data_IF_668417953556
#
_entry.id   IF_668417953556
#
_cell.length_a   1.000
_cell.length_b   1.000
_cell.length_c   1.000
_cell.angle_alpha   90.00
_cell.angle_beta   90.00
_cell.angle_gamma   90.00
#
_symmetry.space_group_name_H-M   'P 1'
#
loop_
_entity.id
_entity.type
_entity.pdbx_description
1 polymer ?
#
# COMPACT_ATOMS: atom_id res chain seq x y z
N UNK A 1 31.65 10.26 0.85
CA UNK A 1 30.56 9.73 -0.11
C UNK A 1 30.67 9.20 -1.12
N UNK A 2 30.44 8.27 -1.48
CA UNK A 2 30.06 7.49 -2.74
C UNK A 2 29.80 8.30 -4.01
N UNK A 3 30.76 7.51 -4.77
CA UNK A 3 30.47 8.86 -6.38
C UNK A 3 28.91 8.24 -6.99
N UNK A 4 28.03 9.40 -7.18
CA UNK A 4 26.97 8.72 -7.47
C UNK A 4 26.77 7.80 -9.36
N UNK A 5 27.91 8.12 -9.96
CA UNK A 5 28.03 7.09 -11.02
C UNK A 5 28.23 5.80 -10.94
N UNK A 6 29.35 5.55 -9.99
CA UNK A 6 29.24 3.87 -9.08
C UNK A 6 28.50 3.56 -8.35
N UNK A 7 27.62 4.19 -7.75
CA UNK A 7 26.49 3.86 -6.79
C UNK A 7 25.22 3.65 -7.99
N UNK A 8 25.20 4.13 -9.37
CA UNK A 8 24.43 4.22 -10.82
C UNK A 8 25.25 2.80 -11.33
N UNK A 9 26.15 2.59 -11.38
CA UNK A 9 26.39 1.46 -12.02
C UNK A 9 26.08 0.03 -11.34
N UNK A 10 26.66 -0.31 -10.17
CA UNK A 10 26.63 -0.87 -8.91
C UNK A 10 24.76 -1.39 -9.02
N UNK A 11 24.20 -0.44 -8.72
CA UNK A 11 22.87 -0.71 -8.72
C UNK A 11 22.08 -1.34 -10.11
N UNK A 12 22.69 -0.82 -11.00
CA UNK A 12 22.12 -2.02 -12.69
C UNK A 12 22.31 -2.71 -12.62
N UNK A 13 23.55 -3.42 -11.64
CA UNK A 13 24.15 -4.96 -11.95
C UNK A 13 23.50 -5.88 -10.95
N UNK A 14 22.67 -5.18 -10.08
CA UNK A 14 22.17 -5.64 -9.26
C UNK A 14 20.58 -6.88 -9.72
N UNK A 15 20.20 -7.72 -9.41
CA UNK A 15 19.14 -8.82 -9.85
C UNK A 15 17.76 -7.82 -9.04
N UNK A 16 17.17 -7.53 -9.83
CA UNK A 16 15.73 -7.43 -9.23
C UNK A 16 15.02 -7.89 -8.47
N UNK A 17 15.58 -8.31 -7.38
CA UNK A 17 14.51 -9.47 -6.20
C UNK A 17 14.21 -8.84 -5.29
N UNK A 18 12.68 -9.33 -4.57
CA UNK A 18 12.58 -9.26 -3.12
C UNK A 18 13.65 -9.66 -2.23
N UNK A 19 13.43 -8.63 -1.33
CA UNK A 19 14.55 -9.09 0.08
C UNK A 19 13.86 -10.71 0.52
N UNK A 20 12.40 -10.48 0.70
CA UNK A 20 11.57 -11.80 1.27
C UNK A 20 12.22 -12.83 0.64
N UNK A 21 12.48 -13.18 -0.68
CA UNK A 21 13.19 -14.16 -1.84
C UNK A 21 14.63 -14.37 -1.77
N UNK A 22 15.34 -13.09 -1.60
CA UNK A 22 16.49 -12.99 -2.03
C UNK A 22 17.37 -13.53 -0.89
N UNK A 23 16.94 -13.27 0.06
CA UNK A 23 17.47 -13.67 1.84
C UNK A 23 16.67 -14.20 3.18
N UNK A 24 15.31 -13.61 3.17
CA UNK A 24 14.60 -14.01 4.43
C UNK A 24 14.19 -15.61 4.54
N UNK A 25 13.71 -15.53 3.16
CA UNK A 25 13.36 -17.49 3.29
C UNK A 25 14.73 -18.10 3.52
N UNK A 26 15.75 -17.75 3.06
CA UNK A 26 17.22 -18.84 2.63
C UNK A 26 17.44 -18.64 3.96
N UNK A 27 17.19 -17.50 4.80
CA UNK A 27 17.91 -17.34 6.06
C UNK A 27 18.20 -18.48 7.58
N UNK A 28 18.59 -18.97 8.03
CA UNK A 28 18.49 -19.53 9.14
C UNK A 28 18.43 -19.01 10.82
N UNK A 29 18.54 -17.49 10.70
CA UNK A 29 18.88 -16.66 11.35
C UNK A 29 17.73 -15.49 11.46
N UNK A 30 16.42 -15.84 11.45
CA UNK A 30 15.34 -15.34 11.60
C UNK A 30 14.88 -15.18 12.74
N UNK A 31 13.91 -14.17 13.46
CA UNK A 31 12.99 -14.35 14.84
C UNK A 31 12.31 -13.08 14.12
N UNK A 32 10.69 -13.64 14.65
CA UNK A 32 9.57 -13.00 14.19
C UNK A 32 8.98 -12.91 15.72
N UNK A 33 8.31 -11.20 15.81
CA UNK A 33 7.86 -11.07 17.41
C UNK A 33 6.59 -10.53 16.90
N UNK A 34 5.34 -11.10 17.74
CA UNK A 34 3.56 -10.82 17.15
C UNK A 34 3.73 -9.45 17.53
N UNK A 35 2.69 -8.65 17.10
CA UNK A 35 2.21 -7.63 17.84
C UNK A 35 1.16 -7.26 17.66
N UNK A 36 0.59 -6.54 18.47
CA UNK A 36 -0.55 -6.74 19.02
C UNK A 36 -1.11 -4.96 18.23
N UNK A 37 -1.56 -5.10 17.30
CA UNK A 37 -2.10 -3.40 16.70
C UNK A 37 -2.45 -4.14 15.57
N UNK A 38 -3.60 -3.11 14.96
CA UNK A 38 -4.36 -3.27 13.04
C UNK A 38 -2.82 -2.92 12.46
N UNK A 39 -2.51 -3.68 11.46
CA UNK A 39 -1.71 -3.34 10.42
C UNK A 39 -2.34 -3.63 9.06
N UNK A 40 -2.02 -2.72 7.93
CA UNK A 40 -2.53 -3.23 6.71
C UNK A 40 -1.34 -1.63 5.83
N UNK A 41 -0.70 -2.90 5.03
CA UNK A 41 -0.07 -2.18 3.96
C UNK A 41 -0.09 -1.01 2.97
N UNK A 42 -1.76 -1.01 3.06
CA UNK A 42 -2.23 -0.47 1.82
C UNK A 42 -2.43 -0.63 0.60
N UNK A 43 -1.77 -1.55 -0.13
CA UNK A 43 -1.35 -2.14 -1.03
C UNK A 43 -2.40 -1.74 -2.50
N UNK A 44 -4.07 -1.88 -1.68
CA UNK A 44 -5.02 -2.00 -3.17
C UNK A 44 -6.20 -0.64 -2.49
N UNK A 45 -7.16 -0.27 -3.35
CA UNK A 45 -8.36 0.56 -3.37
C UNK A 45 -9.64 -0.42 -2.65
N UNK A 46 -9.39 -1.74 -2.21
CA UNK A 46 -10.19 -2.09 -1.57
C UNK A 46 -9.54 -1.85 0.19
N UNK A 47 -8.37 -2.32 0.36
CA UNK A 47 -7.56 -1.90 1.64
C UNK A 47 -8.13 -0.69 2.31
N UNK A 48 -7.89 0.32 0.96
CA UNK A 48 -8.55 1.52 1.46
C UNK A 48 -9.94 1.99 1.80
N UNK A 49 -10.97 1.40 1.24
CA UNK A 49 -12.19 1.24 1.66
C UNK A 49 -12.35 0.39 2.68
N UNK A 50 -11.54 -0.62 3.24
CA UNK A 50 -11.94 -1.51 4.47
C UNK A 50 -11.77 -0.26 6.04
N UNK A 51 -10.43 -0.04 5.53
CA UNK A 51 -9.81 1.52 6.74
C UNK A 51 -10.86 2.57 6.91
N UNK A 52 -11.17 3.21 5.82
CA UNK A 52 -12.21 4.19 5.60
C UNK A 52 -13.69 4.12 5.99
N UNK A 53 -13.82 5.16 6.82
CA UNK A 53 -15.07 5.71 7.23
C UNK A 53 -16.61 5.44 6.32
N UNK A 54 -17.58 4.74 6.80
CA UNK A 54 -18.71 4.47 5.27
C UNK A 54 -19.82 5.27 5.84
N UNK A 55 -20.73 5.49 4.69
CA UNK A 55 -21.77 5.93 5.38
C UNK A 55 -22.92 5.09 5.05
N UNK A 56 -24.40 5.57 5.78
CA UNK A 56 -25.24 3.83 5.95
C UNK A 56 -25.60 3.34 4.74
N UNK A 57 -25.08 3.69 3.61
CA UNK A 57 -25.03 2.86 2.11
C UNK A 57 -23.71 2.45 1.94
N UNK A 58 -22.81 2.21 2.86
CA UNK A 58 -21.78 1.40 2.92
C UNK A 58 -20.53 2.19 2.31
N UNK A 59 -21.18 3.48 1.49
CA UNK A 59 -19.96 3.97 0.67
C UNK A 59 -18.91 4.81 1.36
N UNK A 60 -17.40 4.85 0.60
CA UNK A 60 -17.06 5.91 0.94
C UNK A 60 -16.37 6.72 0.52
N UNK A 61 -16.93 8.00 0.78
CA UNK A 61 -16.97 9.50 -0.80
C UNK A 61 -15.93 10.32 0.05
N UNK A 62 -14.99 10.64 -1.23
CA UNK A 62 -14.22 11.18 -0.09
C UNK A 62 -14.11 12.80 -1.77
N UNK A 63 -14.41 14.10 -1.60
CA UNK A 63 -14.72 15.07 -2.62
C UNK A 63 -15.93 15.67 -2.68
N UNK A 64 -16.36 16.33 -3.77
CA UNK A 64 -17.70 16.75 -4.12
C UNK A 64 -18.40 15.57 -4.93
N UNK A 65 -19.22 14.93 -4.47
CA UNK A 65 -20.20 13.88 -5.39
C UNK A 65 -21.46 13.95 -4.78
N UNK A 66 -22.08 13.45 -6.30
CA UNK A 66 -24.12 13.10 -6.35
C UNK A 66 -23.73 11.41 -6.36
N UNK A 67 -24.23 11.15 -5.31
CA UNK A 67 -24.95 9.62 -5.59
C UNK A 67 -26.35 9.51 -5.25
N UNK A 68 -26.86 8.70 -6.02
CA UNK A 68 -28.03 8.05 -6.30
C UNK A 68 -28.14 6.74 -6.26
N UNK A 69 -28.86 5.55 -5.19
CA UNK A 69 -28.80 5.06 -4.72
C UNK A 69 -27.50 3.66 -5.02
N UNK A 70 -26.56 4.74 -4.73
CA UNK A 70 -25.65 4.15 -4.53
C UNK A 70 -25.22 3.35 -3.34
N UNK A 71 -24.18 2.22 -3.37
CA UNK A 71 -23.78 1.68 -2.15
C UNK A 71 -22.67 0.71 -2.22
N UNK A 72 -21.84 0.57 -0.85
CA UNK A 72 -20.52 -0.03 -1.05
C UNK A 72 -19.48 0.10 -1.90
N UNK A 73 -19.57 1.60 -2.25
CA UNK A 73 -18.61 2.04 -3.21
C UNK A 73 -17.65 2.51 -2.59
N UNK A 74 -16.22 2.89 -3.38
CA UNK A 74 -15.23 3.70 -3.07
C UNK A 74 -15.03 4.67 -4.07
N UNK A 75 -15.55 6.18 -3.69
CA UNK A 75 -15.36 7.28 -4.52
C UNK A 75 -14.37 8.79 -4.24
N UNK A 76 -14.03 8.84 -4.87
CA UNK A 76 -12.75 9.73 -4.91
C UNK A 76 -13.01 11.24 -5.80
N UNK A 77 -13.18 12.40 -5.70
CA UNK A 77 -12.80 13.71 -6.11
C UNK A 77 -12.16 14.16 -5.80
N UNK A 78 -11.23 14.88 -7.14
CA UNK A 78 -10.54 16.10 -6.95
C UNK A 78 -10.60 17.60 -7.23
N UNK A 79 -12.14 17.20 -8.10
CA UNK A 79 -12.42 18.54 -8.78
C UNK A 79 -13.94 18.75 -8.56
N UNK A 80 -14.35 20.15 -9.12
CA UNK A 80 -15.67 20.50 -8.74
C UNK A 80 -16.46 19.49 -9.46
N UNK A 81 -17.70 19.17 -8.60
CA UNK A 81 -18.95 19.19 -9.64
C UNK A 81 -19.06 20.39 -11.14
#
# INVERSE_FOLDING_TARGET
LADPEVIRKIYQSIESDSIDYALLEKSKRVAVLPVDMEWSDLGSWESIYQVSEKDKQGNVIRGNVISHETHNCLIFSSKKL
#
